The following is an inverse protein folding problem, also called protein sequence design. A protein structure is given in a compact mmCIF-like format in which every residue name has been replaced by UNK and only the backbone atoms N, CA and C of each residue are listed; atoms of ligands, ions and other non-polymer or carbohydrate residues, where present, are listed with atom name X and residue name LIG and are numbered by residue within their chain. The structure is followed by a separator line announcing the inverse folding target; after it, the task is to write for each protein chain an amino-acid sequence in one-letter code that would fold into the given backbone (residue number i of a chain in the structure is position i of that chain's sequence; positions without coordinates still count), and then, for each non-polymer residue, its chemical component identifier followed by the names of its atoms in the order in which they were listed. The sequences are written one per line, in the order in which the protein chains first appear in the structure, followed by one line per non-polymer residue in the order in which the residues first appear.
data_IF_452044643671
#
_entry.id   IF_452044643671
#
_cell.length_a   1.000
_cell.length_b   1.000
_cell.length_c   1.000
_cell.angle_alpha   90.00
_cell.angle_beta   90.00
_cell.angle_gamma   90.00
#
_symmetry.space_group_name_H-M   'P 1'
#
loop_
_entity.id
_entity.type
_entity.pdbx_description
1 polymer ?
#
# COMPACT_ATOMS: atom_id res chain seq x y z
N UNK A 1 -7.89 -32.63 -3.91
CA UNK A 1 -7.58 -32.45 -5.41
C UNK A 1 -6.76 -31.31 -5.29
N UNK A 2 -5.56 -31.37 -6.17
CA UNK A 2 -4.60 -30.66 -5.80
C UNK A 2 -4.77 -28.98 -6.67
N UNK A 3 -4.59 -28.01 -5.57
CA UNK A 3 -4.96 -26.74 -6.46
C UNK A 3 -4.14 -26.12 -6.89
N UNK A 4 -3.38 -25.29 -7.95
CA UNK A 4 -2.48 -25.13 -8.06
C UNK A 4 -2.54 -23.58 -8.75
N UNK A 5 -1.64 -22.58 -8.65
CA UNK A 5 -2.02 -21.46 -9.82
C UNK A 5 -1.17 -21.68 -11.01
N UNK A 6 -1.90 -21.18 -11.91
CA UNK A 6 -1.06 -21.22 -13.11
C UNK A 6 0.30 -20.22 -13.21
N UNK A 7 1.06 -20.30 -14.39
CA UNK A 7 1.96 -19.49 -14.41
C UNK A 7 1.60 -17.97 -14.59
N UNK A 8 0.47 -17.32 -15.16
CA UNK A 8 -0.06 -16.32 -15.16
C UNK A 8 -0.30 -15.63 -13.98
N UNK A 9 -1.15 -16.60 -13.19
CA UNK A 9 -1.59 -16.21 -11.89
C UNK A 9 0.17 -15.88 -11.02
N UNK A 10 0.53 -16.68 -11.04
CA UNK A 10 2.00 -16.64 -9.95
C UNK A 10 2.62 -15.13 -10.78
N UNK A 11 2.23 -15.00 -11.89
CA UNK A 11 3.84 -13.33 -12.42
C UNK A 11 2.61 -12.33 -12.03
N UNK A 12 1.18 -12.91 -11.82
CA UNK A 12 0.46 -11.61 -11.53
C UNK A 12 0.87 -11.59 -9.61
N UNK A 13 0.96 -12.61 -9.02
CA UNK A 13 1.52 -12.61 -7.74
C UNK A 13 2.35 -11.62 -7.43
N UNK A 14 3.55 -12.22 -8.25
CA UNK A 14 5.32 -11.44 -8.45
C UNK A 14 4.60 -10.18 -8.80
N UNK A 15 4.04 -9.79 -9.70
CA UNK A 15 4.11 -8.46 -9.46
C UNK A 15 3.41 -7.66 -9.30
N UNK A 16 2.34 -8.03 -8.09
CA UNK A 16 1.38 -7.53 -6.87
C UNK A 16 2.97 -7.28 -6.21
N UNK A 17 3.50 -8.32 -5.61
CA UNK A 17 4.63 -7.90 -4.47
C UNK A 17 5.66 -6.83 -4.70
N UNK A 18 5.94 -6.57 -6.11
CA UNK A 18 7.38 -5.85 -6.51
C UNK A 18 6.16 -4.68 -6.51
N UNK A 19 5.21 -4.14 -6.64
CA UNK A 19 4.48 -3.17 -6.86
C UNK A 19 4.45 -2.97 -5.83
N UNK A 20 3.66 -3.34 -4.52
CA UNK A 20 3.47 -3.35 -3.20
C UNK A 20 4.88 -2.43 -2.36
N UNK A 21 5.76 -3.52 -3.12
CA UNK A 21 7.48 -2.68 -2.03
C UNK A 21 7.37 -1.77 -2.78
N UNK A 22 7.37 -1.25 -4.12
CA UNK A 22 7.49 0.05 -4.30
C UNK A 22 6.62 1.28 -4.06
N UNK A 23 5.62 1.14 -3.63
CA UNK A 23 4.35 1.61 -3.09
C UNK A 23 4.51 2.05 -1.81
N UNK A 24 4.85 1.08 -0.88
CA UNK A 24 5.26 1.18 0.63
C UNK A 24 6.30 1.48 0.74
N UNK A 25 7.39 1.71 0.43
CA UNK A 25 9.04 1.95 0.17
C UNK A 25 8.92 0.91 1.37
N UNK A 26 8.65 -0.46 1.59
CA UNK A 26 8.87 -1.52 2.55
C UNK A 26 9.43 -2.47 1.73
N UNK A 27 9.85 -3.72 1.94
CA UNK A 27 10.17 -4.94 1.18
C UNK A 27 9.23 -5.98 1.38
N UNK A 28 8.73 -6.27 0.71
CA UNK A 28 7.33 -7.06 0.85
C UNK A 28 7.63 -8.48 -0.41
N UNK A 29 7.47 -9.38 0.88
CA UNK A 29 7.26 -10.60 -0.14
C UNK A 29 6.49 -11.21 -0.23
N UNK A 30 6.16 -12.31 -1.25
CA UNK A 30 5.29 -13.01 -1.55
C UNK A 30 5.80 -14.32 -1.85
N UNK A 31 5.00 -15.00 -1.40
CA UNK A 31 6.02 -16.83 -0.85
C UNK A 31 4.56 -17.49 -1.35
N UNK A 32 5.14 -18.21 -2.15
CA UNK A 32 4.38 -19.53 -2.71
C UNK A 32 4.31 -20.93 -1.66
N UNK A 33 3.24 -20.98 -1.00
CA UNK A 33 3.31 -22.27 0.04
C UNK A 33 2.66 -22.99 -0.74
N UNK A 34 2.23 -24.75 0.20
CA UNK A 34 1.20 -25.75 0.01
C UNK A 34 0.40 -26.08 1.36
N UNK A 35 -0.71 -25.83 1.21
CA UNK A 35 -1.54 -26.56 2.72
C UNK A 35 -1.25 -28.01 2.78
N UNK A 36 -1.61 -28.36 4.35
CA UNK A 36 -1.46 -29.97 4.61
C UNK A 36 -2.48 -30.07 3.82
N UNK A 37 -3.55 -29.93 3.26
CA UNK A 37 -4.68 -30.48 2.24
C UNK A 37 -3.97 -30.54 1.24
N UNK A 38 -3.03 -30.16 0.53
CA UNK A 38 -2.18 -29.89 -1.12
C UNK A 38 -2.76 -28.78 -1.86
N UNK A 39 -3.38 -27.71 -1.01
CA UNK A 39 -3.71 -25.95 -2.18
C UNK A 39 -2.43 -25.68 -1.87
N UNK A 40 -2.55 -24.66 -2.96
CA UNK A 40 -1.39 -23.94 -2.91
C UNK A 40 -1.97 -22.36 -2.71
N UNK A 41 -1.12 -21.56 -1.49
CA UNK A 41 -1.12 -20.39 -1.23
C UNK A 41 -0.07 -19.22 -1.38
N UNK A 42 -0.79 -18.07 -1.84
CA UNK A 42 0.29 -16.91 -1.84
C UNK A 42 0.42 -16.44 -0.71
N UNK A 43 1.23 -15.78 0.52
CA UNK A 43 1.44 -15.64 1.51
C UNK A 43 2.02 -13.93 1.37
N UNK A 44 1.33 -13.28 1.38
CA UNK A 44 2.25 -11.51 1.44
C UNK A 44 2.83 -11.29 2.71
N UNK A 45 3.63 -10.78 2.86
CA UNK A 45 4.27 -10.38 4.46
C UNK A 45 5.45 -9.20 3.95
N UNK A 46 5.56 -8.47 5.01
CA UNK A 46 6.37 -7.14 4.97
C UNK A 46 7.84 -7.71 6.01
N UNK A 47 8.89 -7.52 5.36
CA UNK A 47 10.08 -7.83 6.11
C UNK A 47 10.05 -6.70 7.56
N UNK A 48 10.65 -7.11 8.34
CA UNK A 48 11.11 -6.51 9.56
C UNK A 48 12.08 -6.27 9.11
N UNK A 49 12.92 -4.84 9.63
CA UNK A 49 14.06 -4.53 10.09
C UNK A 49 14.29 -5.32 11.21
N UNK A 50 15.81 -6.12 10.89
CA UNK A 50 16.10 -7.16 12.01
C UNK A 50 16.87 -5.97 13.20
N UNK A 51 16.62 -4.70 12.79
CA UNK A 51 17.05 -3.76 13.79
C UNK A 51 16.19 -3.33 14.72
N UNK A 52 14.73 -3.03 14.29
CA UNK A 52 14.17 -2.68 15.50
C UNK A 52 13.83 -3.58 16.49
N UNK A 53 14.26 -4.89 16.48
CA UNK A 53 14.03 -5.83 17.63
C UNK A 53 15.05 -5.49 18.66
N UNK A 54 16.33 -5.53 18.44
CA UNK A 54 17.58 -5.37 18.89
C UNK A 54 17.28 -3.68 19.46
N UNK A 55 16.48 -2.86 19.24
CA UNK A 55 16.98 -1.70 20.32
C UNK A 55 16.18 -1.17 21.30
N UNK A 56 15.23 -2.39 22.06
CA UNK A 56 14.61 -2.65 23.31
C UNK A 56 15.38 -3.14 24.42
N UNK A 57 16.68 -3.50 24.03
CA UNK A 57 17.28 -4.20 25.18
C UNK A 57 18.40 -3.82 25.69
N UNK A 58 19.47 -2.54 24.80
CA UNK A 58 20.07 -2.44 25.82
C UNK A 58 20.49 -0.85 26.12
N UNK A 59 19.87 -0.22 26.84
CA UNK A 59 20.47 1.28 27.26
C UNK A 59 19.28 2.18 28.22
N UNK A 60 18.46 1.92 29.00
CA UNK A 60 18.26 2.85 29.68
C UNK A 60 18.81 4.17 30.34
N UNK A 61 19.37 5.13 29.42
CA UNK A 61 19.61 6.16 29.87
C UNK A 61 19.81 7.02 28.64
N UNK A 62 18.86 7.99 28.41
CA UNK A 62 19.03 8.87 27.88
C UNK A 62 17.72 9.45 27.16
N UNK A 63 16.86 10.55 27.37
CA UNK A 63 15.92 11.15 26.96
C UNK A 63 15.80 11.71 25.74
N UNK A 64 15.65 11.12 24.34
CA UNK A 64 15.63 11.86 23.43
C UNK A 64 14.22 11.64 22.62
N UNK A 65 12.93 12.61 22.96
CA UNK A 65 12.07 12.31 22.23
C UNK A 65 11.88 12.02 20.90
N UNK A 66 12.96 11.43 20.06
CA UNK A 66 12.26 10.50 18.63
C UNK A 66 10.99 10.11 18.88
N UNK A 67 10.18 10.83 17.82
CA UNK A 67 8.61 10.12 17.32
C UNK A 67 9.03 9.01 16.74
N UNK A 68 9.44 7.72 17.77
CA UNK A 68 9.95 6.47 17.16
C UNK A 68 7.98 6.33 17.39
N UNK A 69 7.47 6.20 15.99
CA UNK A 69 5.73 5.55 16.48
C UNK A 69 5.80 4.65 16.98
N UNK A 70 5.54 4.12 18.00
CA UNK A 70 5.11 3.05 18.87
C UNK A 70 4.30 2.38 17.82
N UNK A 71 4.66 1.77 16.85
CA UNK A 71 4.04 0.50 16.05
C UNK A 71 3.95 -0.57 17.10
N UNK A 72 3.39 -0.79 18.13
CA UNK A 72 2.90 -1.88 19.45
C UNK A 72 2.75 -3.03 17.72
N UNK A 73 3.94 -3.79 17.73
CA UNK A 73 3.37 -5.06 16.65
C UNK A 73 2.14 -5.66 16.78
N UNK A 74 1.34 -4.78 15.85
CA UNK A 74 -0.43 -5.93 16.16
C UNK A 74 -0.22 -6.57 14.63
N UNK A 75 -0.31 -7.71 14.56
CA UNK A 75 -0.40 -8.74 13.41
C UNK A 75 0.19 -10.18 13.60
N UNK A 76 0.49 -10.73 12.45
CA UNK A 76 0.54 -12.39 12.77
C UNK A 76 2.16 -12.14 11.91
N UNK A 77 3.33 -12.74 12.52
CA UNK A 77 4.52 -13.02 12.64
C UNK A 77 4.66 -14.37 12.03
N UNK A 78 5.41 -13.88 10.95
CA UNK A 78 5.99 -15.47 10.11
C UNK A 78 7.09 -15.40 9.98
N UNK A 79 8.06 -16.44 9.14
CA UNK A 79 9.15 -16.66 8.84
C UNK A 79 9.17 -16.96 7.41
N UNK A 80 10.02 -16.51 6.64
CA UNK A 80 9.67 -16.25 5.15
C UNK A 80 11.38 -16.47 4.42
N UNK A 81 11.29 -17.00 3.35
CA UNK A 81 12.81 -17.54 2.40
C UNK A 81 13.78 -18.13 3.43
N UNK A 82 14.75 -18.56 2.46
CA UNK A 82 16.06 -19.63 2.78
C UNK A 82 15.82 -20.56 1.52
N UNK A 83 16.56 -21.23 1.69
CA UNK A 83 16.82 -22.82 0.35
C UNK A 83 15.73 -23.52 -0.62
N UNK A 84 14.69 -23.34 0.77
CA UNK A 84 13.49 -23.59 0.16
C UNK A 84 12.59 -23.38 0.14
N UNK A 85 12.15 -21.92 0.11
CA UNK A 85 11.31 -20.94 0.02
C UNK A 85 11.06 -20.83 -1.42
N UNK A 86 9.90 -20.63 -2.09
CA UNK A 86 9.33 -20.51 -3.26
C UNK A 86 8.92 -19.19 -3.56
N UNK A 87 9.57 -18.03 -3.36
CA UNK A 87 9.40 -16.94 -3.42
C UNK A 87 9.40 -16.08 -4.73
N UNK A 88 7.92 -15.29 -4.71
CA UNK A 88 8.06 -14.72 -6.14
C UNK A 88 8.18 -13.28 -6.35
N UNK A 89 8.11 -13.09 -7.59
CA UNK A 89 8.81 -11.50 -8.11
C UNK A 89 10.51 -11.27 -7.29
N UNK A 90 10.80 -9.99 -7.50
CA UNK A 90 12.21 -9.73 -7.14
C UNK A 90 12.37 -9.58 -5.43
N UNK A 91 11.46 -9.90 -4.60
CA UNK A 91 11.87 -10.08 -3.30
C UNK A 91 11.76 -8.75 -2.69
N UNK A 92 11.22 -7.74 -3.05
CA UNK A 92 11.60 -5.99 -2.34
C UNK A 92 12.82 -5.71 -2.45
N UNK A 93 14.02 -6.27 -3.66
CA UNK A 93 15.45 -6.64 -3.78
C UNK A 93 16.37 -6.91 -3.02
N UNK A 94 15.96 -7.78 -2.04
CA UNK A 94 16.51 -9.00 -1.62
C UNK A 94 17.68 -9.91 -2.43
N UNK A 95 18.72 -9.67 -2.14
CA UNK A 95 19.39 -10.54 -2.48
C UNK A 95 20.44 -12.11 -2.43
N UNK A 96 20.12 -12.33 -0.67
CA UNK A 96 20.03 -13.47 -0.34
C UNK A 96 18.77 -14.30 0.06
N UNK A 97 17.53 -14.10 -0.36
CA UNK A 97 16.42 -14.50 -0.12
C UNK A 97 16.64 -16.26 -0.13
N UNK A 98 17.02 -16.81 -1.00
CA UNK A 98 17.45 -18.32 -1.18
C UNK A 98 18.34 -18.90 -0.01
N UNK A 99 19.26 -18.10 0.71
CA UNK A 99 19.84 -18.41 2.13
C UNK A 99 19.63 -17.95 3.08
N UNK A 100 18.81 -16.59 3.14
CA UNK A 100 18.40 -16.30 4.75
C UNK A 100 17.04 -16.05 4.85
N UNK A 101 16.75 -16.82 6.00
CA UNK A 101 15.08 -16.73 6.66
C UNK A 101 14.95 -14.95 7.37
N UNK A 102 13.85 -14.35 6.99
CA UNK A 102 13.60 -13.02 7.55
C UNK A 102 12.27 -13.30 8.12
N UNK A 103 12.03 -12.44 9.51
CA UNK A 103 10.98 -12.27 10.29
C UNK A 103 10.22 -11.16 9.60
N UNK A 104 9.18 -11.66 9.23
CA UNK A 104 7.82 -10.87 8.44
C UNK A 104 6.74 -10.48 8.94
N UNK A 105 5.86 -9.70 8.98
CA UNK A 105 4.38 -9.15 9.37
C UNK A 105 3.86 -9.99 7.78
N UNK A 106 2.56 -10.67 8.51
CA UNK A 106 1.66 -11.08 7.40
C UNK A 106 0.37 -9.46 7.15
N UNK A 107 0.55 -9.50 5.83
CA UNK A 107 -0.32 -8.62 5.13
C UNK A 107 -1.67 -9.06 4.99
N UNK A 108 -1.52 -10.17 4.35
CA UNK A 108 -3.08 -11.19 3.28
C UNK A 108 -2.23 -12.07 2.97
N UNK A 109 -2.97 -13.57 3.13
CA UNK A 109 -2.64 -14.48 1.84
C UNK A 109 -3.88 -14.62 0.70
N UNK A 110 -3.39 -15.46 -0.16
CA UNK A 110 -4.77 -15.66 -1.48
C UNK A 110 -4.36 -16.82 -1.50
N UNK A 111 -5.71 -17.54 -1.52
CA UNK A 111 -5.57 -19.17 -2.03
C UNK A 111 -6.66 -20.03 -2.17
N UNK A 112 -6.69 -20.76 -2.78
CA UNK A 112 -8.01 -21.19 -3.54
C UNK A 112 -8.65 -21.86 -2.59
N UNK A 113 -10.24 -21.52 -2.89
CA UNK A 113 -11.27 -22.21 -1.97
C UNK A 113 -11.32 -23.72 -2.25
N UNK A 114 -10.57 -24.41 -0.77
CA UNK A 114 -10.73 -25.82 -0.19
C UNK A 114 -11.64 -26.34 -0.34
N UNK A 115 -12.70 -26.28 0.42
CA UNK A 115 -13.95 -26.78 0.55
C UNK A 115 -15.42 -26.43 -0.74
N UNK A 116 -15.60 -27.08 -1.41
CA UNK A 116 -16.76 -27.44 -2.11
C UNK A 116 -18.08 -27.14 -1.82
N UNK A 117 -18.81 -26.22 -2.17
CA UNK A 117 -19.86 -25.33 -1.73
C UNK A 117 -19.71 -24.58 -0.16
N UNK A 118 -18.44 -24.44 0.32
CA UNK A 118 -18.81 -22.84 1.30
C UNK A 118 -18.74 -21.76 0.86
N UNK A 119 -17.46 -21.90 -0.66
CA UNK A 119 -17.56 -20.59 -0.98
C UNK A 119 -18.19 -21.39 -3.10
N UNK A 120 -18.82 -19.88 -3.84
CA UNK A 120 -18.40 -20.71 -5.42
C UNK A 120 -17.43 -20.51 -6.32
N UNK A 121 -16.71 -18.75 -5.72
CA UNK A 121 -15.70 -18.90 -6.37
C UNK A 121 -14.50 -19.38 -6.07
N UNK A 122 -13.28 -19.18 -6.94
CA UNK A 122 -12.27 -19.89 -7.42
C UNK A 122 -11.46 -19.92 -5.68
N UNK A 123 -11.14 -18.52 -5.55
CA UNK A 123 -9.71 -17.54 -4.71
C UNK A 123 -10.89 -16.81 -3.66
N UNK A 124 -9.86 -17.00 -2.21
CA UNK A 124 -10.11 -16.57 -1.13
C UNK A 124 -8.69 -15.55 -1.21
N UNK A 125 -9.56 -14.32 -0.39
CA UNK A 125 -8.29 -13.21 0.14
C UNK A 125 -8.53 -13.27 1.72
N UNK A 126 -7.78 -13.70 2.96
CA UNK A 126 -7.56 -13.45 4.11
C UNK A 126 -6.97 -12.79 4.62
N UNK A 127 -6.93 -11.73 5.48
CA UNK A 127 -6.73 -11.08 6.15
C UNK A 127 -5.26 -11.34 7.30
N UNK A 128 -4.51 -10.53 7.65
CA UNK A 128 -3.99 -10.63 8.99
C UNK A 128 -3.82 -11.44 10.04
N UNK A 129 -5.26 -11.10 10.00
CA UNK A 129 -5.92 -12.41 11.48
C UNK A 129 -6.59 -13.46 10.86
N UNK A 130 -6.00 -13.89 9.66
CA UNK A 130 -6.85 -15.42 9.06
C UNK A 130 -8.31 -15.26 8.88
N UNK A 131 -9.13 -13.81 8.66
CA UNK A 131 -10.23 -13.32 8.62
C UNK A 131 -10.53 -13.37 7.30
N UNK A 132 -11.70 -14.23 6.47
CA UNK A 132 -12.33 -14.07 5.37
C UNK A 132 -12.42 -11.86 5.04
N UNK A 133 -11.80 -11.92 4.24
CA UNK A 133 -12.02 -10.37 3.06
C UNK A 133 -13.30 -10.79 2.20
N UNK A 134 -12.66 -11.45 1.27
CA UNK A 134 -13.54 -11.57 0.21
C UNK A 134 -13.43 -12.82 -0.92
N UNK A 135 -13.93 -13.43 -1.88
CA UNK A 135 -13.63 -14.05 -2.71
C UNK A 135 -13.95 -13.79 -4.02
N UNK A 136 -12.83 -14.50 -4.94
CA UNK A 136 -13.24 -14.03 -6.47
C UNK A 136 -12.63 -15.27 -7.23
N UNK A 137 -13.48 -15.64 -8.63
CA UNK A 137 -12.81 -16.33 -9.55
C UNK A 137 -11.70 -15.86 -10.49
N UNK A 138 -11.19 -14.74 -10.25
CA UNK A 138 -9.98 -13.73 -10.79
C UNK A 138 -9.12 -13.15 -9.69
N UNK A 139 -7.59 -13.65 -9.81
CA UNK A 139 -7.27 -12.96 -8.99
C UNK A 139 -7.08 -11.37 -8.90
N UNK A 140 -7.25 -11.16 -10.09
CA UNK A 140 -6.97 -9.73 -10.14
C UNK A 140 -7.62 -8.63 -9.38
N UNK A 141 -9.32 -9.42 -9.05
CA UNK A 141 -9.75 -8.69 -8.50
C UNK A 141 -9.84 -8.60 -7.07
N UNK A 142 -8.71 -9.77 -6.47
CA UNK A 142 -8.54 -9.58 -4.91
C UNK A 142 -7.28 -8.89 -4.64
N UNK A 143 -6.15 -8.49 -5.91
CA UNK A 143 -4.82 -8.10 -5.24
C UNK A 143 -5.12 -6.26 -5.57
N UNK A 144 -4.64 -5.75 -4.62
CA UNK A 144 -4.58 -4.47 -4.26
C UNK A 144 -4.68 -3.54 -5.10
N UNK A 145 -3.96 -3.50 -6.47
CA UNK A 145 -3.65 -2.98 -7.70
C UNK A 145 -4.38 -3.56 -8.87
N UNK A 146 -5.05 -3.29 -9.56
CA UNK A 146 -5.17 -3.77 -10.76
C UNK A 146 -4.42 -3.66 -11.61
N UNK A 147 -3.79 -5.21 -12.31
CA UNK A 147 -2.74 -5.48 -12.85
C UNK A 147 -2.75 -5.28 -14.55
N UNK A 148 -4.03 -4.47 -14.43
CA UNK A 148 -4.44 -4.29 -15.78
C UNK A 148 -2.52 -3.00 -16.45
N UNK A 149 -1.85 -3.93 -17.89
CA UNK A 149 -0.78 -3.43 -18.30
C UNK A 149 -1.49 -2.04 -18.63
N UNK A 150 -0.88 -0.74 -17.92
CA UNK A 150 -1.16 0.61 -18.12
C UNK A 150 -0.14 0.33 -19.78
N UNK A 151 -0.67 -0.01 -20.50
CA UNK A 151 0.32 -0.20 -21.32
C UNK A 151 -0.54 1.30 -22.37
N UNK A 152 -1.41 2.13 -21.40
CA UNK A 152 -1.57 3.31 -22.21
C UNK A 152 -0.54 4.83 -21.51
N UNK A 153 0.45 4.53 -20.87
CA UNK A 153 1.16 5.57 -19.86
C UNK A 153 1.79 6.88 -20.99
N UNK A 154 1.63 6.04 -22.20
CA UNK A 154 2.25 6.67 -23.16
C UNK A 154 1.06 7.81 -23.81
N UNK A 155 -0.58 8.00 -23.26
CA UNK A 155 -1.53 8.42 -23.92
C UNK A 155 -1.36 10.06 -23.03
N UNK A 156 -0.81 9.42 -21.21
CA UNK A 156 -0.70 10.46 -20.61
C UNK A 156 0.18 11.65 -20.74
N UNK A 157 1.10 11.45 -22.21
CA UNK A 157 2.07 13.02 -22.61
C UNK A 157 1.09 13.38 -23.38
N UNK A 158 0.75 15.34 -23.22
CA UNK A 158 0.07 15.57 -24.36
C UNK A 158 -1.09 16.13 -23.72
N UNK A 159 -1.51 16.03 -22.61
CA UNK A 159 -2.65 17.43 -22.42
C UNK A 159 -1.67 18.51 -22.46
N UNK A 160 -1.61 19.91 -23.46
CA UNK A 160 -1.29 20.94 -23.72
C UNK A 160 -2.29 21.49 -22.22
N UNK A 161 -1.29 22.16 -21.35
CA UNK A 161 -2.01 23.14 -20.37
C UNK A 161 -2.34 24.79 -21.38
N UNK A 162 -2.01 24.57 -21.98
CA UNK A 162 -2.18 25.93 -23.23
C UNK A 162 -3.52 25.64 -23.99
N UNK A 163 -4.44 25.96 -22.97
CA UNK A 163 -5.94 26.99 -22.94
C UNK A 163 -5.89 28.34 -22.56
N UNK A 164 -5.25 29.11 -23.76
CA UNK A 164 -4.98 30.13 -23.76
C UNK A 164 -6.44 31.17 -23.67
N UNK A 165 -7.42 31.09 -22.86
CA UNK A 165 -8.61 31.78 -22.52
C UNK A 165 -8.29 33.24 -22.54
N UNK A 166 -8.10 33.86 -23.79
CA UNK A 166 -8.22 35.68 -23.65
C UNK A 166 -9.09 35.86 -24.29
N UNK A 167 -9.87 36.35 -22.56
CA UNK A 167 -9.94 37.39 -22.11
C UNK A 167 -9.87 38.76 -22.50
N UNK A 168 -9.63 39.45 -23.86
CA UNK A 168 -10.06 41.18 -23.72
C UNK A 168 -10.55 41.81 -22.98
N UNK A 169 -10.02 42.88 -22.62
CA UNK A 169 -10.64 44.10 -22.06
C UNK A 169 -11.55 44.23 -20.38
N UNK A 170 -10.82 44.44 -19.27
CA UNK A 170 -10.92 45.83 -18.55
C UNK A 170 -10.30 46.55 -17.47
N UNK A 171 -9.46 47.65 -17.70
CA UNK A 171 -9.05 48.25 -17.46
C UNK A 171 -8.07 48.21 -15.79
N UNK A 172 -6.53 48.09 -16.62
CA UNK A 172 -5.44 48.27 -15.51
C UNK A 172 -5.59 50.03 -14.76
N UNK A 173 -5.75 50.04 -14.18
CA UNK A 173 -5.71 51.08 -13.22
C UNK A 173 -4.74 50.23 -11.85
N UNK A 174 -3.33 50.68 -11.75
CA UNK A 174 -2.51 50.70 -11.16
C UNK A 174 -2.97 50.67 -9.48
N UNK A 175 -2.60 49.61 -8.85
CA UNK A 175 -2.64 49.34 -7.30
C UNK A 175 -1.55 49.77 -7.02
N UNK A 176 -0.63 50.78 -6.96
CA UNK A 176 0.60 51.36 -6.40
C UNK A 176 -0.34 53.15 -6.07
N UNK A 177 -0.27 52.68 -4.44
CA UNK A 177 -0.84 54.09 -3.61
C UNK A 177 -1.93 53.94 -3.30
N UNK A 178 -2.77 52.67 -2.37
CA UNK A 178 -3.67 52.53 -1.73
C UNK A 178 -3.05 53.16 -0.19
N UNK A 179 -3.65 54.04 0.70
CA UNK A 179 -2.91 54.43 1.63
C UNK A 179 -3.58 53.33 2.97
N UNK A 180 -2.16 53.43 3.97
CA UNK A 180 -2.53 52.27 5.43
C UNK A 180 -3.93 51.89 5.43
N UNK A 181 -4.63 52.89 5.44
CA UNK A 181 -6.45 53.17 6.14
C UNK A 181 -7.46 53.04 4.94
N UNK A 182 -7.09 52.53 3.73
CA UNK A 182 -7.96 52.14 2.73
C UNK A 182 -8.01 50.76 2.62
N UNK A 183 -6.60 50.01 2.72
CA UNK A 183 -6.34 48.74 3.42
C UNK A 183 -6.94 48.28 4.52
N UNK A 184 -6.86 49.01 5.61
CA UNK A 184 -7.70 48.42 6.53
C UNK A 184 -9.31 48.34 6.47
N UNK A 185 -9.47 49.43 6.05
CA UNK A 185 -10.92 49.46 5.71
C UNK A 185 -11.66 47.85 4.87
N UNK A 186 -10.93 48.27 4.28
CA UNK A 186 -11.28 46.70 3.08
C UNK A 186 -11.68 45.46 3.18
N UNK A 187 -10.60 45.58 4.49
CA UNK A 187 -10.23 44.15 5.50
C UNK A 187 -10.76 44.18 6.78
N UNK A 188 -12.08 45.25 7.15
CA UNK A 188 -12.21 44.90 8.00
C UNK A 188 -13.56 44.09 8.27
N UNK A 189 -13.05 43.06 8.96
CA UNK A 189 -14.12 41.75 9.41
C UNK A 189 -15.48 42.45 10.07
N UNK A 190 -16.50 42.52 9.24
CA UNK A 190 -17.86 42.97 10.14
C UNK A 190 -18.01 42.29 10.98
N UNK A 191 -18.83 43.34 12.38
CA UNK A 191 -18.64 42.60 13.46
C UNK A 191 -19.71 41.68 13.27
N UNK A 192 -19.95 40.22 13.91
CA UNK A 192 -20.79 39.11 14.23
C UNK A 192 -21.71 39.81 14.98
N UNK A 193 -22.87 39.93 13.84
CA UNK A 193 -24.26 39.58 14.38
C UNK A 193 -24.70 38.75 15.24
N UNK A 194 -24.50 39.00 16.73
CA UNK A 194 -25.36 38.33 17.61
C UNK A 194 -26.45 37.92 17.72
N UNK A 195 -27.55 37.20 17.63
CA UNK A 195 -28.52 36.81 17.73
C UNK A 195 -29.69 36.10 17.16
N UNK A 196 -29.74 34.89 17.40
CA UNK A 196 -30.86 34.09 17.33
C UNK A 196 -30.47 32.20 17.60
N UNK A 197 -30.34 32.39 18.80
CA UNK A 197 -30.50 30.72 19.08
C UNK A 197 -32.17 30.52 19.52
N UNK A 198 -32.91 29.83 19.65
CA UNK A 198 -34.12 29.22 20.05
C UNK A 198 -33.93 28.68 21.40
#
# INVERSE_FOLDING_TARGET
MKKTFTVEELDALAKTADVLSAWTGKCILCEKNVTDDGVEVAIFAQVLDSNEATKNSADADESVDAHAVEDKQEGQFLLLGGTDSDILGNAGGLSDIDTQIYECRLLFSIMFNAEEGEFEERFILVNDEFELVTTSDSLEELVPFSLREVDDLDEWGDEDWDNDDEDEDDDAESDDELSEEEWLERHRLHPHDKDNTH
#
